data_IF_739671737444
#
_entry.id   IF_739671737444
#
_cell.length_a   1.000
_cell.length_b   1.000
_cell.length_c   1.000
_cell.angle_alpha   90.00
_cell.angle_beta   90.00
_cell.angle_gamma   90.00
#
_symmetry.space_group_name_H-M   'P 1'
#
loop_
_entity.id
_entity.type
_entity.pdbx_description
1 polymer ?
#
# COMPACT_ATOMS: atom_id res chain seq x y z
N UNK A 1 -9.12 -14.85 -15.80
CA UNK A 1 -9.48 -13.61 -16.45
C UNK A 1 -8.97 -13.03 -15.15
N UNK A 2 -8.53 -13.24 -14.12
CA UNK A 2 -7.41 -13.26 -13.01
C UNK A 2 -6.29 -12.96 -13.71
N UNK A 3 -5.36 -13.56 -14.87
CA UNK A 3 -4.00 -13.10 -15.62
C UNK A 3 -4.16 -11.90 -15.97
N UNK A 4 -5.56 -10.99 -16.42
CA UNK A 4 -5.26 -10.05 -17.35
C UNK A 4 -4.82 -8.88 -16.03
N UNK A 5 -5.62 -8.76 -14.70
CA UNK A 5 -5.42 -7.91 -13.98
C UNK A 5 -3.89 -8.23 -13.07
N UNK A 6 -2.94 -9.64 -13.25
CA UNK A 6 -2.34 -9.57 -12.97
C UNK A 6 -1.29 -9.07 -13.42
N UNK A 7 -1.60 -8.85 -15.28
CA UNK A 7 -0.63 -8.55 -16.41
C UNK A 7 -0.33 -6.95 -16.37
N UNK A 8 -1.73 -6.43 -15.89
CA UNK A 8 -2.11 -4.73 -15.60
C UNK A 8 -1.23 -4.37 -14.41
N UNK A 9 -1.73 -4.88 -13.14
CA UNK A 9 -0.77 -4.61 -12.38
C UNK A 9 1.19 -4.63 -12.24
N UNK A 10 1.41 -5.39 -13.32
CA UNK A 10 3.01 -5.60 -13.71
C UNK A 10 3.64 -4.74 -14.72
N UNK A 11 2.39 -4.13 -15.55
CA UNK A 11 3.29 -2.89 -16.34
C UNK A 11 2.89 -1.78 -15.61
N UNK A 12 2.21 -1.33 -14.51
CA UNK A 12 2.53 -0.58 -13.67
C UNK A 12 3.73 0.06 -13.33
N UNK A 13 4.49 -1.64 -12.65
CA UNK A 13 5.50 -1.87 -11.85
C UNK A 13 6.60 -1.28 -12.58
N UNK A 14 6.11 -1.57 -13.95
CA UNK A 14 7.68 -2.16 -15.24
C UNK A 14 7.70 -0.14 -15.27
N UNK A 15 6.74 0.77 -15.23
CA UNK A 15 6.36 2.18 -15.33
C UNK A 15 7.22 2.66 -14.49
N UNK A 16 7.71 2.42 -13.55
CA UNK A 16 8.42 2.83 -12.43
C UNK A 16 9.73 3.05 -13.20
N UNK A 17 10.09 3.88 -13.90
CA UNK A 17 11.80 4.04 -14.27
C UNK A 17 12.53 3.94 -13.63
N UNK A 18 14.03 3.38 -14.08
CA UNK A 18 14.71 2.94 -12.62
C UNK A 18 15.67 4.09 -12.48
N UNK A 19 15.77 4.32 -11.57
CA UNK A 19 16.14 5.83 -11.09
C UNK A 19 17.71 5.61 -10.26
N UNK A 20 18.10 6.40 -11.34
CA UNK A 20 20.22 6.36 -11.06
C UNK A 20 20.36 6.42 -9.87
N UNK A 21 21.63 5.74 -9.81
CA UNK A 21 22.15 5.53 -8.00
C UNK A 21 22.87 6.36 -7.26
N UNK A 22 22.19 7.53 -6.71
CA UNK A 22 22.87 8.43 -5.85
C UNK A 22 21.51 8.40 -4.74
N UNK A 23 21.94 8.26 -3.54
CA UNK A 23 21.18 7.65 -2.58
C UNK A 23 19.68 8.96 -2.73
N UNK A 24 18.33 7.98 -3.10
CA UNK A 24 17.59 8.82 -3.22
C UNK A 24 16.94 8.67 -2.03
N UNK A 25 16.67 9.89 -1.10
CA UNK A 25 15.62 10.06 -0.55
C UNK A 25 14.42 9.30 -0.69
N UNK A 26 13.90 8.10 0.16
CA UNK A 26 13.01 7.03 -0.25
C UNK A 26 11.92 7.93 -0.31
N UNK A 27 11.14 7.71 -1.33
CA UNK A 27 9.60 8.79 -1.58
C UNK A 27 8.52 8.25 -0.60
N UNK A 28 8.01 8.98 -0.39
CA UNK A 28 6.95 8.89 0.59
C UNK A 28 5.58 7.87 0.27
N UNK A 29 5.58 6.85 -0.83
CA UNK A 29 4.99 5.68 -1.46
C UNK A 29 5.60 4.74 -1.04
N UNK A 30 7.14 4.69 -1.14
CA UNK A 30 8.15 3.47 -0.86
C UNK A 30 8.12 3.44 1.04
N UNK A 31 8.16 4.90 1.47
CA UNK A 31 8.02 4.51 2.89
C UNK A 31 7.07 3.84 3.22
N UNK A 32 5.21 4.55 2.56
CA UNK A 32 4.68 3.71 3.56
C UNK A 32 4.32 2.61 2.88
N UNK A 33 4.41 1.99 1.71
CA UNK A 33 4.51 0.58 1.48
C UNK A 33 5.39 -0.28 1.72
N UNK A 34 7.07 0.00 2.41
CA UNK A 34 7.86 -0.78 3.36
C UNK A 34 7.43 -0.78 4.81
N UNK A 35 6.80 0.41 5.30
CA UNK A 35 5.84 0.30 7.08
C UNK A 35 5.14 -0.61 6.80
N UNK A 36 3.80 -0.49 5.67
CA UNK A 36 2.51 -1.65 5.89
C UNK A 36 3.10 -2.69 5.65
N UNK A 37 4.22 -3.48 4.55
CA UNK A 37 4.78 -4.58 4.64
C UNK A 37 5.23 -5.40 6.28
N UNK A 38 6.27 -4.14 6.62
CA UNK A 38 6.77 -4.96 7.81
C UNK A 38 5.81 -4.78 8.45
N UNK A 39 4.81 -4.11 9.06
CA UNK A 39 3.91 -4.49 9.92
C UNK A 39 3.13 -5.64 9.53
N UNK A 40 2.85 -6.41 8.32
CA UNK A 40 2.12 -7.23 8.18
C UNK A 40 2.95 -8.58 8.32
N UNK A 41 4.44 -8.42 8.35
CA UNK A 41 5.35 -9.42 8.42
C UNK A 41 6.06 -9.63 10.16
N UNK A 42 5.12 -8.46 11.09
CA UNK A 42 5.35 -8.51 12.15
C UNK A 42 7.50 -8.39 12.48
N UNK A 43 7.84 -7.44 11.25
CA UNK A 43 9.43 -6.67 11.08
C UNK A 43 9.41 -5.22 11.17
N UNK A 44 9.53 -5.60 13.09
CA UNK A 44 9.74 -4.22 13.56
C UNK A 44 10.73 -3.77 13.41
N UNK A 45 11.54 -3.74 12.99
CA UNK A 45 13.25 -3.04 13.03
C UNK A 45 12.78 -2.23 11.33
N UNK A 46 12.25 -3.40 10.68
CA UNK A 46 12.08 -2.53 9.23
C UNK A 46 11.08 -2.02 9.19
N UNK A 47 10.12 -1.85 10.09
CA UNK A 47 9.19 -0.42 10.06
C UNK A 47 9.38 0.73 10.81
N UNK A 48 10.62 0.75 11.77
CA UNK A 48 11.29 1.48 12.29
C UNK A 48 11.79 2.31 11.34
N UNK A 49 13.09 1.48 10.38
CA UNK A 49 13.87 1.86 9.51
C UNK A 49 12.72 2.81 8.46
N UNK A 50 11.83 2.51 8.02
CA UNK A 50 10.81 2.96 7.24
C UNK A 50 10.06 3.98 7.82
N UNK A 51 10.24 4.42 8.61
CA UNK A 51 9.35 5.41 9.28
C UNK A 51 10.80 6.53 9.73
N UNK A 52 11.90 6.32 9.40
CA UNK A 52 12.82 7.49 9.86
C UNK A 52 13.16 7.87 8.19
N UNK A 53 12.42 7.12 6.96
CA UNK A 53 12.66 8.15 5.72
C UNK A 53 11.86 8.98 5.33
N UNK A 54 10.56 9.20 6.08
CA UNK A 54 9.84 10.90 5.90
C UNK A 54 9.44 11.09 6.77
N UNK A 55 8.82 12.30 6.80
CA UNK A 55 8.16 13.06 7.89
C UNK A 55 6.96 12.34 8.85
N UNK A 56 6.77 11.63 10.06
CA UNK A 56 5.54 11.41 10.43
C UNK A 56 4.27 11.74 9.66
N UNK A 57 3.78 13.26 9.54
CA UNK A 57 2.91 13.44 9.05
C UNK A 57 2.67 13.26 7.31
N UNK A 58 3.94 13.08 6.90
CA UNK A 58 4.15 12.13 5.47
C UNK A 58 3.47 10.68 5.17
N UNK A 59 4.16 10.11 6.39
CA UNK A 59 4.20 8.55 6.25
C UNK A 59 2.73 8.18 6.48
N UNK A 60 1.98 8.67 7.56
CA UNK A 60 0.60 9.16 7.77
C UNK A 60 -0.54 8.98 6.61
N UNK A 61 0.25 10.13 5.65
CA UNK A 61 -0.93 10.15 4.58
C UNK A 61 -0.22 9.19 3.24
N UNK A 62 0.89 8.82 3.27
CA UNK A 62 0.97 7.66 2.30
C UNK A 62 0.51 6.08 3.09
N UNK A 63 0.23 6.00 4.53
CA UNK A 63 -0.76 5.14 4.48
C UNK A 63 -2.03 5.04 4.11
N UNK A 64 -2.83 6.26 4.84
CA UNK A 64 -4.21 6.39 4.27
C UNK A 64 -4.27 6.15 2.65
N UNK A 65 -3.47 6.70 1.80
CA UNK A 65 -3.74 6.84 0.87
C UNK A 65 -2.98 5.12 0.31
N UNK A 66 -2.92 4.37 1.20
CA UNK A 66 -2.39 2.83 0.43
C UNK A 66 -3.57 2.31 1.17
N UNK A 67 -4.39 2.18 2.34
CA UNK A 67 -5.35 1.86 2.84
C UNK A 67 -6.84 2.04 1.65
N UNK A 68 -6.72 3.52 1.28
CA UNK A 68 -7.86 3.73 0.19
C UNK A 68 -7.96 2.97 -0.81
N UNK A 69 -6.72 2.73 -1.79
CA UNK A 69 -6.23 1.76 -2.93
C UNK A 69 -6.99 0.76 -2.60
N UNK A 70 -6.16 0.17 -1.62
CA UNK A 70 -6.32 -1.41 -1.56
C UNK A 70 -8.35 -1.35 -0.91
N UNK A 71 -8.95 -0.55 -0.35
CA UNK A 71 -10.09 -0.86 -0.34
C UNK A 71 -10.95 -0.71 -1.50
N UNK A 72 -10.39 -0.13 -2.72
CA UNK A 72 -11.14 0.24 -3.52
C UNK A 72 -10.49 -1.01 -4.78
N UNK A 73 -9.73 -1.49 -5.19
CA UNK A 73 -9.15 -2.57 -4.96
C UNK A 73 -9.74 -3.80 -4.87
N UNK A 74 -9.96 -4.01 -3.76
CA UNK A 74 -10.62 -5.14 -3.20
C UNK A 74 -12.32 -5.09 -3.12
N UNK A 75 -12.48 -4.25 -3.12
CA UNK A 75 -14.28 -3.71 -3.96
C UNK A 75 -14.52 -4.19 -4.91
N UNK A 76 -13.78 -3.85 -5.71
CA UNK A 76 -13.88 -3.93 -7.59
C UNK A 76 -13.43 -5.57 -7.59
N UNK A 77 -12.47 -6.53 -6.49
CA UNK A 77 -12.30 -7.78 -7.29
C UNK A 77 -13.63 -8.40 -6.30
N UNK A 78 -14.31 -7.65 -5.29
CA UNK A 78 -15.57 -8.78 -4.46
C UNK A 78 -16.61 -8.67 -5.30
N UNK A 79 -16.44 -7.46 -6.09
CA UNK A 79 -18.25 -6.69 -6.69
C UNK A 79 -18.92 -6.29 -5.61
N UNK A 80 -18.55 -5.65 -4.05
CA UNK A 80 -18.88 -5.45 -3.01
C UNK A 80 -19.13 -3.88 -2.51
N UNK A 81 -19.29 -3.19 -1.81
CA UNK A 81 -19.30 -1.82 -1.45
C UNK A 81 -18.09 -1.68 -0.73
N UNK A 82 -17.66 -0.29 -1.37
CA UNK A 82 -16.25 0.10 0.19
C UNK A 82 -16.72 -0.33 0.98
N UNK A 83 -17.40 0.37 1.37
CA UNK A 83 -18.57 0.43 2.48
C UNK A 83 -17.83 -1.02 3.72
N UNK A 84 -18.75 -2.05 3.06
CA UNK A 84 -18.60 -3.31 3.48
C UNK A 84 -17.67 -3.92 3.29
N UNK A 85 -16.79 -3.76 2.69
CA UNK A 85 -15.38 -4.63 2.39
C UNK A 85 -14.36 -3.59 3.43
N UNK A 86 -14.06 -2.63 3.70
CA UNK A 86 -13.74 -1.59 5.01
C UNK A 86 -13.97 -2.12 6.28
N UNK A 87 -15.37 -2.28 6.81
CA UNK A 87 -15.81 -2.99 7.57
C UNK A 87 -15.73 -4.42 7.63
N UNK A 88 -15.24 -4.93 6.99
CA UNK A 88 -15.48 -6.17 6.99
C UNK A 88 -13.75 -6.58 7.43
N UNK A 89 -13.01 -5.86 6.86
CA UNK A 89 -11.23 -6.15 7.07
C UNK A 89 -10.98 -5.85 8.28
N UNK A 90 -12.08 -4.77 9.11
CA UNK A 90 -11.73 -4.57 10.86
C UNK A 90 -12.86 -5.47 11.90
N UNK A 91 -13.20 -6.56 10.94
CA UNK A 91 -14.47 -7.31 11.79
C UNK A 91 -15.49 -6.75 12.36
N UNK A 92 -15.65 -5.85 11.72
CA UNK A 92 -17.29 -4.91 12.04
C UNK A 92 -18.63 -5.58 11.51
N UNK A 93 -19.71 -5.58 12.06
CA UNK A 93 -20.76 -6.03 11.58
C UNK A 93 -20.83 -5.65 9.77
N UNK A 94 -21.46 -5.53 9.47
CA UNK A 94 -22.01 -4.96 8.06
C UNK A 94 -23.30 -4.71 8.47
N UNK A 95 -23.63 -2.82 8.24
CA UNK A 95 -25.04 -2.18 8.43
C UNK A 95 -25.07 -1.49 7.25
#
# INVERSE_FOLDING_TARGET
MIDRVRKAWRTWREDGGTPSKKERAHNLFEAAATYVVAGVEDDQERADEAAGWVEPSALAFGVNELACRAVIALARERDEPPRTVARALLGLPAG
#
